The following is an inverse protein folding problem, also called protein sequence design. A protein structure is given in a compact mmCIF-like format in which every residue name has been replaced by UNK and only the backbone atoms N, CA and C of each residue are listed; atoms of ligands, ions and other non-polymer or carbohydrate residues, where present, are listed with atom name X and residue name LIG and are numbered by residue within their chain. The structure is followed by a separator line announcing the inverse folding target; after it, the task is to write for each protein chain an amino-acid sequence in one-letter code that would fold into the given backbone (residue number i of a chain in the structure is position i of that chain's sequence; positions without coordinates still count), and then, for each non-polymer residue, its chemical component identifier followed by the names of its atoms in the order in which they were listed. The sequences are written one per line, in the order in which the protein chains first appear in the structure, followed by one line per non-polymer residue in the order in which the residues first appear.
data_IF_641322908576
#
_entry.id   IF_641322908576
#
_cell.length_a   1.000
_cell.length_b   1.000
_cell.length_c   1.000
_cell.angle_alpha   90.00
_cell.angle_beta   90.00
_cell.angle_gamma   90.00
#
_symmetry.space_group_name_H-M   'P 1'
#
loop_
_entity.id
_entity.type
_entity.pdbx_description
1 polymer ?
#
# COMPACT_ATOMS: atom_id res chain seq x y z
N UNK A 1 -24.81 30.90 -43.28
CA UNK A 1 -25.13 29.90 -42.89
C UNK A 1 -24.26 28.35 -43.47
N UNK A 2 -23.83 28.93 -44.84
CA UNK A 2 -22.84 28.10 -45.27
C UNK A 2 -21.34 27.53 -44.45
N UNK A 3 -20.93 28.92 -44.06
CA UNK A 3 -19.58 28.88 -43.39
C UNK A 3 -19.58 28.69 -42.34
N UNK A 4 -20.84 28.75 -41.72
CA UNK A 4 -20.94 28.41 -40.29
C UNK A 4 -21.03 27.00 -39.85
N UNK A 5 -21.56 25.83 -40.91
CA UNK A 5 -21.68 24.42 -41.31
C UNK A 5 -19.80 23.80 -41.22
N UNK A 6 -19.34 24.81 -42.33
CA UNK A 6 -18.11 24.04 -42.26
C UNK A 6 -17.17 24.54 -41.30
N UNK A 7 -17.02 25.46 -40.54
CA UNK A 7 -16.44 25.94 -39.21
C UNK A 7 -16.80 25.03 -38.32
N UNK A 8 -17.92 25.07 -38.20
CA UNK A 8 -18.31 23.38 -37.05
C UNK A 8 -17.66 22.24 -37.63
N UNK A 9 -18.03 21.79 -38.31
CA UNK A 9 -17.67 20.33 -38.56
C UNK A 9 -16.12 20.47 -39.00
N UNK A 10 -15.16 21.58 -39.35
CA UNK A 10 -13.71 21.42 -39.21
C UNK A 10 -13.31 21.45 -37.88
N UNK A 11 -13.87 22.44 -37.12
CA UNK A 11 -13.95 22.44 -35.44
C UNK A 11 -13.85 21.06 -34.97
N UNK A 12 -15.31 20.47 -34.88
CA UNK A 12 -15.41 19.22 -34.22
C UNK A 12 -14.63 18.12 -34.85
N UNK A 13 -13.73 18.05 -35.80
CA UNK A 13 -12.45 17.13 -36.53
C UNK A 13 -11.52 17.78 -35.94
N UNK A 14 -11.37 18.60 -35.77
CA UNK A 14 -10.10 19.80 -35.47
C UNK A 14 -10.08 18.75 -33.78
N UNK A 15 -11.08 19.36 -32.89
CA UNK A 15 -11.01 18.82 -31.37
C UNK A 15 -10.91 17.11 -31.34
N UNK A 16 -11.91 16.49 -32.62
CA UNK A 16 -11.99 15.11 -32.56
C UNK A 16 -9.98 14.41 -32.18
N UNK A 17 -9.54 14.90 -33.15
CA UNK A 17 -8.06 14.41 -33.64
C UNK A 17 -7.23 15.30 -32.75
N UNK A 18 -7.52 15.92 -31.82
CA UNK A 18 -6.61 16.73 -30.48
C UNK A 18 -6.66 15.73 -29.33
N UNK A 19 -8.13 15.32 -29.25
CA UNK A 19 -8.24 14.94 -28.02
C UNK A 19 -7.62 13.28 -28.05
N UNK A 20 -8.14 12.68 -29.47
CA UNK A 20 -6.98 11.71 -29.99
C UNK A 20 -5.04 11.61 -29.93
N UNK A 21 -4.84 12.52 -30.43
CA UNK A 21 -3.51 13.20 -30.45
C UNK A 21 -3.30 13.54 -28.97
N UNK A 22 -3.82 13.71 -27.75
CA UNK A 22 -3.50 14.24 -26.57
C UNK A 22 -3.46 12.83 -25.82
N UNK A 23 -4.90 11.94 -26.23
CA UNK A 23 -4.57 10.50 -26.08
C UNK A 23 -3.31 9.42 -26.42
N UNK A 24 -3.14 9.62 -27.52
CA UNK A 24 -1.96 8.99 -28.05
C UNK A 24 -0.27 10.07 -27.67
N UNK A 25 -0.33 10.92 -27.00
CA UNK A 25 0.77 11.57 -26.02
C UNK A 25 0.83 11.01 -24.71
N UNK A 26 -0.28 10.46 -24.42
CA UNK A 26 -1.02 9.90 -22.73
C UNK A 26 0.11 9.12 -23.15
N UNK A 27 1.36 8.43 -22.64
CA UNK A 27 2.06 7.53 -22.13
C UNK A 27 2.51 7.27 -21.02
N UNK A 28 1.20 7.09 -20.01
CA UNK A 28 0.79 6.68 -18.84
C UNK A 28 0.76 5.21 -19.04
N UNK A 29 1.80 4.30 -18.49
CA UNK A 29 1.45 3.30 -18.23
C UNK A 29 0.56 2.26 -17.77
N UNK A 30 -0.33 1.99 -18.33
CA UNK A 30 -1.92 1.82 -17.26
C UNK A 30 -1.97 0.31 -17.79
N UNK A 31 -1.25 -0.10 -18.37
CA UNK A 31 -1.69 -1.81 -19.07
C UNK A 31 -0.76 -2.47 -17.96
N UNK A 32 -0.83 -3.75 -17.24
CA UNK A 32 0.40 -4.11 -16.48
C UNK A 32 1.19 -5.91 -17.36
N UNK A 33 0.31 -5.81 -18.20
CA UNK A 33 0.69 -6.70 -19.42
C UNK A 33 1.80 -6.06 -20.17
N UNK A 34 2.14 -4.65 -20.31
CA UNK A 34 3.77 -4.02 -21.01
C UNK A 34 4.49 -4.18 -20.12
N UNK A 35 4.46 -4.54 -18.48
CA UNK A 35 5.36 -4.79 -17.68
C UNK A 35 6.22 -6.01 -17.77
N UNK A 36 5.09 -6.91 -17.60
CA UNK A 36 5.61 -8.24 -18.28
C UNK A 36 6.41 -8.45 -18.86
N UNK A 37 5.84 -7.91 -20.27
CA UNK A 37 6.26 -7.85 -21.58
C UNK A 37 8.51 -7.23 -21.39
N UNK A 38 8.21 -6.39 -21.01
CA UNK A 38 9.45 -5.44 -20.62
C UNK A 38 10.54 -6.32 -19.62
N UNK A 39 9.87 -6.41 -18.93
CA UNK A 39 10.56 -7.16 -17.26
C UNK A 39 11.18 -8.24 -17.34
N UNK A 40 10.43 -8.80 -17.67
CA UNK A 40 10.12 -10.58 -17.92
C UNK A 40 9.51 -11.33 -16.21
N UNK A 41 9.02 -10.09 -15.32
CA UNK A 41 8.74 -10.68 -14.61
C UNK A 41 7.38 -10.36 -13.90
N UNK A 42 6.55 -11.54 -13.48
CA UNK A 42 4.64 -11.40 -13.21
C UNK A 42 4.45 -10.24 -12.62
N UNK A 43 3.38 -9.48 -12.69
CA UNK A 43 2.60 -8.80 -12.17
C UNK A 43 1.88 -9.02 -10.91
N UNK A 44 2.51 -8.98 -9.32
CA UNK A 44 2.04 -9.41 -8.25
C UNK A 44 0.66 -8.71 -8.13
N UNK A 45 0.06 -8.03 -8.50
CA UNK A 45 -0.81 -7.27 -8.21
C UNK A 45 -1.12 -5.34 -8.72
N UNK A 46 -2.27 -4.89 -9.38
CA UNK A 46 -2.40 -3.49 -9.46
C UNK A 46 -3.54 -3.28 -7.69
N UNK A 47 -2.68 -2.02 -7.38
CA UNK A 47 -3.60 -1.16 -6.31
C UNK A 47 -3.42 0.10 -6.42
N UNK A 48 -4.82 0.19 -7.04
CA UNK A 48 -4.91 1.27 -7.29
C UNK A 48 -4.66 3.01 -6.19
N UNK A 49 -4.17 3.85 -6.80
CA UNK A 49 -3.76 5.24 -5.98
C UNK A 49 -5.40 5.66 -5.35
N UNK A 50 -5.30 5.41 -4.14
CA UNK A 50 -6.48 6.34 -3.01
C UNK A 50 -6.02 8.01 -3.26
N UNK A 51 -6.73 8.62 -3.73
CA UNK A 51 -7.08 10.21 -4.17
C UNK A 51 -7.70 10.47 -2.65
N UNK A 52 -6.78 10.56 -2.29
CA UNK A 52 -7.40 11.89 -0.58
C UNK A 52 -7.96 12.68 -1.09
N UNK A 53 -9.23 12.79 -1.78
CA UNK A 53 -9.66 13.95 -2.31
C UNK A 53 -11.31 13.51 -2.00
N UNK A 54 -11.73 12.54 -1.28
CA UNK A 54 -12.88 11.76 -1.35
C UNK A 54 -12.70 12.19 0.49
N UNK A 55 -13.20 12.90 1.14
CA UNK A 55 -13.39 13.48 2.27
C UNK A 55 -14.93 13.25 2.76
N UNK A 56 -15.29 11.69 1.98
CA UNK A 56 -16.69 11.16 2.19
C UNK A 56 -17.00 10.50 3.97
N UNK A 57 -17.33 11.82 4.28
CA UNK A 57 -18.31 11.25 6.07
C UNK A 57 -18.23 10.07 5.98
N UNK A 58 -16.89 9.80 6.80
CA UNK A 58 -16.73 9.33 7.80
C UNK A 58 -15.91 9.91 9.43
N UNK A 59 -17.45 9.99 9.59
CA UNK A 59 -17.35 10.70 10.99
C UNK A 59 -15.68 10.65 11.87
N UNK A 60 -15.45 11.64 11.79
CA UNK A 60 -13.76 11.68 12.73
C UNK A 60 -14.54 12.31 14.22
N UNK A 61 -14.65 10.94 14.26
CA UNK A 61 -14.31 10.53 16.14
C UNK A 61 -12.79 9.87 16.22
N UNK A 62 -11.89 10.98 16.36
CA UNK A 62 -10.92 11.28 17.61
C UNK A 62 -9.68 10.66 17.39
N UNK A 63 -9.89 9.09 16.14
CA UNK A 63 -8.64 8.08 15.89
C UNK A 63 -8.12 8.48 14.56
N UNK A 64 -6.97 9.41 14.90
CA UNK A 64 -5.68 9.41 13.44
C UNK A 64 -5.28 8.17 13.20
N UNK A 65 -5.32 6.99 13.73
CA UNK A 65 -5.08 5.68 13.10
C UNK A 65 -5.67 4.87 12.20
N UNK A 66 -6.85 4.98 12.06
CA UNK A 66 -7.45 4.30 10.66
C UNK A 66 -7.82 4.55 8.95
N UNK A 67 -6.87 5.70 9.01
CA UNK A 67 -7.06 6.11 8.03
C UNK A 67 -6.37 5.01 6.57
N UNK A 68 -5.22 4.96 6.99
CA UNK A 68 -3.97 4.04 6.44
C UNK A 68 -3.97 2.54 6.50
N UNK A 69 -5.14 1.75 6.83
CA UNK A 69 -5.41 0.38 6.70
C UNK A 69 -6.68 0.28 6.10
N UNK A 70 -6.34 0.40 5.09
CA UNK A 70 -7.76 0.09 4.09
C UNK A 70 -8.44 -1.54 4.63
N UNK A 71 -7.66 -2.40 4.60
CA UNK A 71 -7.76 -4.16 5.17
C UNK A 71 -8.68 -4.27 6.32
N UNK A 72 -8.52 -3.03 7.19
CA UNK A 72 -9.20 -2.93 8.42
C UNK A 72 -10.36 -1.91 8.67
N UNK A 73 -10.56 -0.47 7.91
CA UNK A 73 -11.34 0.69 8.25
C UNK A 73 -12.29 0.39 6.59
N UNK A 74 -11.90 -0.16 5.46
CA UNK A 74 -12.84 -0.46 4.42
C UNK A 74 -12.51 -1.43 3.90
N UNK A 75 -12.98 -2.88 4.60
CA UNK A 75 -12.91 -3.91 4.18
C UNK A 75 -13.30 -4.57 2.82
N UNK A 76 -14.50 -3.80 2.50
CA UNK A 76 -15.16 -4.08 1.23
C UNK A 76 -14.90 -3.17 0.03
N UNK A 77 -13.77 -2.23 0.05
CA UNK A 77 -12.99 -1.42 -0.38
C UNK A 77 -12.75 -2.29 -2.03
N UNK A 78 -12.65 -1.65 -3.33
CA UNK A 78 -11.71 -2.14 -4.19
C UNK A 78 -9.91 -2.76 -4.43
N UNK A 79 -9.92 -1.42 -3.35
CA UNK A 79 -8.64 -1.18 -2.86
C UNK A 79 -8.34 -2.51 -1.50
N UNK A 80 -9.23 -2.85 -0.88
CA UNK A 80 -9.01 -4.07 -0.06
C UNK A 80 -8.55 -5.63 -0.48
N UNK A 81 -9.30 -5.26 -1.47
CA UNK A 81 -9.33 -6.61 -2.62
C UNK A 81 -8.43 -6.53 -2.94
N UNK A 82 -7.65 -5.31 -4.10
CA UNK A 82 -6.69 -5.49 -4.29
C UNK A 82 -5.12 -6.04 -3.81
N UNK A 83 -5.14 -5.28 -2.53
CA UNK A 83 -4.37 -6.24 -1.43
C UNK A 83 -4.49 -7.68 -1.30
N UNK A 84 -5.70 -7.45 -1.11
CA UNK A 84 -6.09 -9.22 -0.65
C UNK A 84 -5.68 -9.78 -2.13
N UNK A 85 -5.72 -9.85 -3.39
CA UNK A 85 -5.60 -9.94 -4.67
C UNK A 85 -3.73 -10.16 -4.67
N UNK A 86 -2.93 -9.33 -4.24
CA UNK A 86 -1.11 -9.14 -3.77
C UNK A 86 -0.97 -9.98 -2.93
N UNK A 87 -1.68 -10.17 -1.59
CA UNK A 87 -1.40 -11.53 -0.84
C UNK A 87 -1.42 -12.41 -1.61
N UNK A 88 -2.35 -13.20 -1.76
CA UNK A 88 -2.14 -14.36 -3.06
C UNK A 88 -1.62 -14.28 -3.80
N UNK A 89 -0.62 -13.28 -4.89
CA UNK A 89 0.40 -13.66 -5.98
C UNK A 89 1.02 -13.92 -5.04
N UNK A 90 1.47 -13.25 -3.71
CA UNK A 90 2.96 -13.73 -2.90
C UNK A 90 2.82 -14.79 -2.90
N UNK A 91 1.78 -15.55 -2.06
CA UNK A 91 1.77 -16.76 -1.61
C UNK A 91 2.04 -17.97 -2.27
N UNK A 92 1.29 -17.68 -3.58
CA UNK A 92 1.71 -18.51 -4.97
C UNK A 92 3.32 -18.48 -5.39
N UNK A 93 3.61 -17.46 -5.79
CA UNK A 93 5.15 -17.12 -5.69
C UNK A 93 5.99 -17.99 -4.54
N UNK A 94 5.76 -18.15 -3.14
CA UNK A 94 6.40 -18.91 -2.59
C UNK A 94 5.72 -20.45 -2.47
N UNK A 95 5.22 -20.73 -3.51
CA UNK A 95 4.96 -22.46 -3.36
C UNK A 95 5.86 -23.07 -3.70
N UNK A 96 6.65 -22.63 -4.47
CA UNK A 96 7.81 -23.34 -4.72
C UNK A 96 9.10 -23.39 -3.75
N UNK A 97 9.10 -22.10 -3.34
CA UNK A 97 10.33 -21.98 -2.13
C UNK A 97 9.59 -20.71 -1.11
N UNK A 98 9.06 -21.65 -0.14
CA UNK A 98 8.72 -20.56 0.74
C UNK A 98 9.69 -18.95 1.26
N UNK A 99 8.77 -18.40 0.55
CA UNK A 99 9.13 -16.81 1.14
C UNK A 99 9.37 -16.61 2.56
N UNK A 100 10.18 -16.36 3.01
CA UNK A 100 10.84 -15.63 4.45
C UNK A 100 10.68 -14.58 4.70
N UNK A 101 11.42 -13.40 3.23
CA UNK A 101 11.26 -12.22 3.63
C UNK A 101 11.29 -11.70 2.46
N UNK A 102 9.95 -10.62 2.49
CA UNK A 102 9.93 -9.50 1.07
C UNK A 102 10.26 -8.15 1.39
N UNK A 103 10.91 -7.94 0.48
CA UNK A 103 11.63 -6.23 0.42
C UNK A 103 10.45 -5.51 -0.37
N UNK A 104 9.60 -4.61 0.29
CA UNK A 104 8.90 -3.63 -0.59
C UNK A 104 10.10 -2.14 -1.35
N UNK A 105 10.04 -2.20 -2.58
CA UNK A 105 10.50 -0.61 -2.81
C UNK A 105 9.64 0.02 -3.73
N UNK A 106 10.62 0.87 -4.38
CA UNK A 106 10.08 1.61 -5.20
C UNK A 106 10.92 3.01 -6.33
N UNK A 107 10.72 3.24 -7.65
CA UNK A 107 11.65 3.65 -8.24
C UNK A 107 11.65 4.66 -7.75
N UNK A 108 10.70 5.45 -7.44
CA UNK A 108 10.29 6.91 -7.19
C UNK A 108 9.66 7.03 -5.64
N UNK A 109 9.96 8.33 -4.61
CA UNK A 109 9.47 8.84 -3.79
C UNK A 109 8.03 8.80 -4.24
N UNK A 110 6.78 8.07 -2.92
CA UNK A 110 5.66 8.35 -2.93
C UNK A 110 4.71 7.37 -3.85
N UNK A 111 5.20 6.56 -4.37
CA UNK A 111 5.01 5.65 -5.25
C UNK A 111 4.22 4.68 -4.44
N UNK A 112 3.79 5.05 -3.18
CA UNK A 112 2.96 4.11 -2.11
C UNK A 112 3.52 2.53 -1.87
N UNK A 113 4.70 2.78 -1.11
CA UNK A 113 5.72 1.93 -1.03
C UNK A 113 5.27 1.09 0.80
N UNK A 114 5.41 2.16 1.36
CA UNK A 114 4.53 2.33 2.49
C UNK A 114 2.96 2.17 2.81
N UNK A 115 2.33 2.23 1.56
CA UNK A 115 0.94 2.07 2.34
C UNK A 115 0.91 0.69 1.93
N UNK A 116 1.69 -0.10 0.68
CA UNK A 116 1.65 -1.12 0.46
C UNK A 116 2.23 -2.40 1.14
N UNK A 117 2.69 -1.93 1.73
CA UNK A 117 3.95 -2.78 2.69
C UNK A 117 3.05 -2.70 4.29
N UNK A 118 2.45 -1.99 4.60
CA UNK A 118 1.37 -1.84 5.55
C UNK A 118 0.23 -2.67 5.88
N UNK A 119 -0.60 -2.53 4.83
CA UNK A 119 -1.86 -3.00 4.10
C UNK A 119 -1.55 -4.92 3.79
N UNK A 120 -0.10 -5.07 3.24
CA UNK A 120 0.21 -6.41 2.88
C UNK A 120 0.49 -7.15 4.05
N UNK A 121 1.25 -6.34 5.35
CA UNK A 121 1.34 -7.46 6.47
C UNK A 121 -0.19 -7.40 7.02
N UNK A 122 -0.53 -6.59 7.23
CA UNK A 122 -2.22 -6.51 7.76
C UNK A 122 -2.95 -7.70 7.51
N UNK A 123 -2.72 -8.17 5.70
CA UNK A 123 -3.93 -8.97 5.17
C UNK A 123 -2.99 -10.12 5.20
N UNK A 124 -1.74 -10.52 5.60
CA UNK A 124 -1.09 -11.50 5.75
C UNK A 124 -1.70 -12.01 6.59
N UNK A 125 -1.11 -11.19 7.95
CA UNK A 125 -1.63 -11.85 9.45
C UNK A 125 -2.97 -11.84 10.19
N UNK A 126 -4.06 -11.31 8.87
CA UNK A 126 -5.39 -11.48 8.67
C UNK A 126 -5.90 -13.02 8.34
N UNK A 127 -4.88 -13.34 7.49
CA UNK A 127 -4.72 -14.65 6.76
C UNK A 127 -3.78 -16.15 8.11
N UNK A 128 -3.89 -15.72 9.43
CA UNK A 128 -3.06 -16.32 10.39
C UNK A 128 -1.43 -16.13 10.40
N UNK A 129 -1.11 -15.61 9.33
CA UNK A 129 0.44 -15.32 9.84
C UNK A 129 1.26 -14.77 10.67
N UNK A 130 2.38 -15.23 10.85
CA UNK A 130 3.13 -14.66 11.98
C UNK A 130 3.94 -13.76 10.77
N UNK A 131 3.88 -12.30 10.97
CA UNK A 131 4.25 -11.13 10.32
C UNK A 131 5.32 -10.22 10.82
N UNK A 132 6.51 -9.48 10.38
CA UNK A 132 7.24 -9.11 10.88
C UNK A 132 6.91 -7.79 9.78
N UNK A 133 6.70 -6.80 10.30
CA UNK A 133 7.22 -5.44 9.52
C UNK A 133 7.88 -4.69 9.81
N UNK A 134 9.19 -3.95 9.43
CA UNK A 134 10.27 -3.64 9.48
C UNK A 134 10.50 -2.66 8.71
N UNK A 135 10.73 -0.96 8.82
CA UNK A 135 10.68 0.54 8.54
C UNK A 135 11.92 0.18 8.48
N UNK A 136 12.47 0.33 7.32
CA UNK A 136 13.71 0.56 6.72
C UNK A 136 14.07 1.72 5.96
N UNK A 137 13.47 2.89 5.92
CA UNK A 137 13.35 3.93 5.29
C UNK A 137 13.96 5.14 6.66
N UNK A 138 15.39 5.23 7.09
CA UNK A 138 15.71 6.00 7.96
C UNK A 138 15.23 7.31 7.62
N UNK A 139 15.37 7.76 6.25
CA UNK A 139 15.06 8.85 5.77
C UNK A 139 13.93 9.69 5.90
N UNK A 140 12.39 8.85 5.70
CA UNK A 140 10.88 9.42 6.43
C UNK A 140 10.02 7.88 6.48
N UNK A 141 10.81 7.70 7.76
CA UNK A 141 10.03 6.94 8.55
C UNK A 141 8.61 7.01 9.35
N UNK A 142 8.00 6.56 8.40
CA UNK A 142 6.18 6.53 8.19
C UNK A 142 5.19 5.67 9.08
N UNK A 143 5.65 4.52 9.49
CA UNK A 143 5.10 3.31 10.15
C UNK A 143 5.04 3.11 11.38
N UNK A 144 5.54 4.28 11.97
CA UNK A 144 4.90 4.38 13.48
C UNK A 144 3.95 4.92 13.57
N UNK A 145 3.78 6.11 12.99
CA UNK A 145 2.29 6.84 12.49
C UNK A 145 1.35 6.25 11.86
N UNK A 146 1.24 5.68 11.18
CA UNK A 146 0.65 4.27 10.33
C UNK A 146 -0.63 3.65 11.76
N UNK A 147 0.59 3.12 12.46
CA UNK A 147 -0.15 2.02 13.40
C UNK A 147 0.22 2.91 14.95
N UNK A 148 -0.13 4.04 15.41
CA UNK A 148 -0.46 4.85 16.86
C UNK A 148 0.80 4.18 17.13
N UNK A 149 2.08 3.55 17.27
CA UNK A 149 3.20 3.24 18.27
C UNK A 149 4.13 4.12 18.17
N UNK A 150 4.85 3.80 19.30
CA UNK A 150 6.49 4.91 19.54
C UNK A 150 6.88 4.79 18.69
N UNK A 151 7.92 5.49 18.19
CA UNK A 151 8.89 5.60 16.56
C UNK A 151 10.27 5.21 17.92
N UNK A 152 10.68 5.26 19.04
CA UNK A 152 11.61 5.17 19.53
C UNK A 152 11.05 3.48 20.92
N UNK A 153 12.18 2.72 20.85
CA UNK A 153 13.15 2.34 20.48
C UNK A 153 12.68 1.95 18.96
N UNK A 154 13.81 1.56 18.08
CA UNK A 154 13.28 0.96 16.88
C UNK A 154 14.66 0.38 16.34
N UNK A 155 14.92 -0.38 15.13
CA UNK A 155 15.14 -1.00 14.40
C UNK A 155 16.86 -0.24 14.37
N UNK A 156 17.11 1.05 13.97
CA UNK A 156 18.14 1.45 14.32
C UNK A 156 18.74 1.63 15.93
N UNK A 157 17.87 1.33 16.96
CA UNK A 157 18.61 0.78 18.10
C UNK A 157 18.97 -0.26 18.18
N UNK A 158 18.59 -1.42 17.50
CA UNK A 158 18.77 -2.88 17.50
C UNK A 158 20.20 -2.97 16.97
N UNK A 159 20.47 -2.21 15.44
CA UNK A 159 21.85 -2.65 15.17
C UNK A 159 22.83 -2.01 15.59
N UNK A 160 22.12 -0.87 16.32
CA UNK A 160 23.85 -0.05 17.02
C UNK A 160 23.85 -0.46 18.63
N UNK A 161 23.44 -1.54 19.08
CA UNK A 161 24.02 -2.26 20.06
C UNK A 161 23.31 -2.15 21.29
N UNK A 162 21.95 -1.55 21.17
CA UNK A 162 20.98 -1.57 22.49
C UNK A 162 20.10 -2.66 22.65
N UNK A 163 19.94 -3.94 22.18
CA UNK A 163 19.13 -5.01 21.54
C UNK A 163 18.38 -5.29 23.12
N UNK A 164 18.91 -5.28 24.69
CA UNK A 164 18.31 -5.39 25.53
C UNK A 164 17.17 -4.53 26.00
N UNK A 165 17.29 -3.38 25.58
CA UNK A 165 16.40 -1.89 26.03
C UNK A 165 15.19 -2.68 24.90
N UNK A 166 15.86 -2.48 23.52
CA UNK A 166 14.97 -2.31 22.34
C UNK A 166 14.06 -3.55 22.51
N UNK A 167 14.36 -4.83 22.84
CA UNK A 167 13.71 -6.21 22.42
C UNK A 167 12.75 -5.78 23.59
N UNK A 168 12.61 -5.31 24.57
CA UNK A 168 12.01 -5.05 26.09
C UNK A 168 11.12 -4.56 26.04
N UNK A 169 11.27 -3.25 24.79
CA UNK A 169 9.84 -2.61 24.43
C UNK A 169 9.08 -2.55 23.34
N UNK A 170 9.38 -3.43 22.92
CA UNK A 170 9.01 -3.64 21.78
C UNK A 170 7.81 -5.19 21.71
N UNK A 171 8.32 -6.12 22.89
CA UNK A 171 7.32 -7.35 23.24
C UNK A 171 6.10 -6.27 23.83
N UNK A 172 6.55 -5.41 24.68
CA UNK A 172 4.04 -5.23 25.19
C UNK A 172 4.00 -4.19 23.68
N UNK A 173 4.67 -3.27 22.86
CA UNK A 173 3.71 -2.72 21.82
C UNK A 173 3.20 -3.75 21.10
N UNK A 174 4.22 -4.80 20.58
CA UNK A 174 3.99 -6.00 20.07
C UNK A 174 2.49 -6.51 20.45
N UNK A 175 2.69 -7.10 21.73
CA UNK A 175 0.86 -7.67 22.31
C UNK A 175 0.00 -6.22 22.45
N UNK A 176 0.03 -5.33 22.55
CA UNK A 176 -0.89 -4.66 22.56
C UNK A 176 -1.39 -4.38 21.31
N UNK A 177 -0.42 -4.08 20.27
CA UNK A 177 -0.85 -3.86 18.72
C UNK A 177 -1.71 -5.44 18.22
N UNK A 178 -1.10 -6.42 18.80
CA UNK A 178 -1.94 -7.88 18.38
C UNK A 178 -3.22 -7.93 18.97
N UNK A 179 -3.18 -6.91 20.26
CA UNK A 179 -4.73 -7.14 21.24
C UNK A 179 -5.32 -6.45 20.24
N UNK A 180 -5.10 -5.03 20.10
CA UNK A 180 -6.19 -4.32 19.61
C UNK A 180 -6.61 -4.67 18.15
N UNK A 181 -5.45 -5.34 17.11
CA UNK A 181 -6.25 -6.18 16.11
C UNK A 181 -7.24 -7.03 16.47
N UNK A 182 -6.95 -8.14 17.42
CA UNK A 182 -7.81 -9.04 17.89
C UNK A 182 -9.04 -8.65 18.30
N UNK A 183 -9.10 -7.46 19.13
CA UNK A 183 -10.05 -6.58 19.49
C UNK A 183 -10.92 -6.01 18.47
N UNK A 184 -10.64 -5.55 17.28
CA UNK A 184 -11.34 -5.35 16.05
C UNK A 184 -11.59 -6.34 15.10
N UNK A 185 -11.78 -7.56 15.86
CA UNK A 185 -12.21 -8.07 14.95
C UNK A 185 -11.71 -9.07 13.87
N UNK A 186 -10.41 -9.17 14.22
CA UNK A 186 -9.55 -9.78 13.55
C UNK A 186 -8.69 -10.84 14.47
N UNK A 187 -9.46 -11.81 13.27
CA UNK A 187 -8.77 -13.39 13.90
C UNK A 187 -7.68 -13.47 13.83
N UNK A 188 -7.20 -14.39 14.95
CA UNK A 188 -6.17 -14.72 15.38
C UNK A 188 -4.44 -14.32 14.64
N UNK A 189 -4.23 -12.84 14.73
CA UNK A 189 -3.38 -12.25 13.51
C UNK A 189 -1.93 -12.01 14.38
N UNK A 190 -1.25 -12.20 14.20
CA UNK A 190 0.17 -11.81 14.84
C UNK A 190 1.25 -11.06 14.02
N UNK A 191 0.85 -9.69 13.85
CA UNK A 191 1.71 -8.32 13.41
C UNK A 191 2.69 -8.13 14.30
N UNK A 192 3.89 -8.69 13.81
CA UNK A 192 5.17 -7.62 14.82
C UNK A 192 5.09 -6.20 13.35
N UNK A 193 5.85 -4.97 14.62
CA UNK A 193 6.74 -3.72 14.36
C UNK A 193 7.54 -3.53 14.44
N UNK A 194 8.29 -3.06 13.86
CA UNK A 194 9.65 -2.51 14.42
C UNK A 194 9.82 -1.08 13.59
N UNK A 195 9.49 0.10 14.14
CA UNK A 195 10.04 1.48 13.78
C UNK A 195 10.91 1.26 13.48
N UNK A 196 11.98 2.29 12.92
CA UNK A 196 12.75 2.09 12.39
C UNK A 196 14.09 3.21 13.30
#
# INVERSE_FOLDING_TARGET
MRNLLLALSIGLLLGIGLAFGLEYLDYTVRSPDALELVYGTPTLGLVGMVETGQKGAVESNGDVDSAHNLTVSAPRSPQAEAIRSLRTSVQVAGLSRPLRSLLVTSSLPGEGKTFVSANLAVSMAQYGQTVILVDLDLRKPDIHQIFGIKREPGFTNLVLGNEARALASIRPQMQALVEQLRQRRIGKAHIHINPA
#
